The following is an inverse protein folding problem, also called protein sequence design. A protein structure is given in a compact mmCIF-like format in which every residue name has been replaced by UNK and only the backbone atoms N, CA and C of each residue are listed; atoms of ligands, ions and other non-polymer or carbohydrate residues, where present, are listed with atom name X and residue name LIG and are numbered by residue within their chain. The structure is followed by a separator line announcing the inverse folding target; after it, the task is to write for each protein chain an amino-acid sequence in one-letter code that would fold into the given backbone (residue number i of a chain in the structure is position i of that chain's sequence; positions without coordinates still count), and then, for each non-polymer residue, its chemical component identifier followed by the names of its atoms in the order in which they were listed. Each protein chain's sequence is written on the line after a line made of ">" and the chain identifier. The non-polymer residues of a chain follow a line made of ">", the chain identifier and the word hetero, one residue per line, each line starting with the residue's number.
data_IF_837651262514
#
_entry.id   IF_837651262514
#
_cell.length_a   1.000
_cell.length_b   1.000
_cell.length_c   1.000
_cell.angle_alpha   90.00
_cell.angle_beta   90.00
_cell.angle_gamma   90.00
#
_symmetry.space_group_name_H-M   'P 1'
#
loop_
_entity.id
_entity.type
_entity.pdbx_description
1 polymer ?
#
# COMPACT_ATOMS: atom_id res chain seq x y z
N UNK A 1 17.60 18.37 11.93
CA UNK A 1 17.17 17.12 12.34
C UNK A 1 16.01 16.57 13.12
N UNK A 2 15.61 17.21 14.18
CA UNK A 2 14.51 16.83 14.62
C UNK A 2 12.82 17.04 14.12
N UNK A 3 13.17 18.17 13.27
CA UNK A 3 11.67 17.70 12.71
C UNK A 3 11.72 16.94 11.25
N UNK A 4 12.94 16.05 10.84
CA UNK A 4 12.84 15.17 10.07
C UNK A 4 12.07 14.16 10.58
N UNK A 5 12.91 13.81 12.10
CA UNK A 5 12.41 12.56 13.07
C UNK A 5 11.08 12.84 13.53
N UNK A 6 10.41 13.59 13.80
CA UNK A 6 9.23 13.65 13.94
C UNK A 6 8.38 13.21 12.84
N UNK A 7 8.73 14.07 11.40
CA UNK A 7 7.96 13.46 10.37
C UNK A 7 7.91 11.94 9.76
N UNK A 8 9.25 11.68 10.26
CA UNK A 8 9.17 9.59 10.27
C UNK A 8 8.33 9.62 11.49
N UNK A 9 8.06 9.78 12.34
CA UNK A 9 7.77 9.44 13.64
C UNK A 9 6.02 8.91 13.24
N UNK A 10 5.73 10.60 13.12
CA UNK A 10 4.34 10.73 12.70
C UNK A 10 4.02 9.85 11.43
N UNK A 11 4.64 9.83 10.12
CA UNK A 11 4.05 8.63 8.96
C UNK A 11 4.50 7.26 9.67
N UNK A 12 5.09 6.91 10.75
CA UNK A 12 5.01 5.68 11.39
C UNK A 12 3.75 5.35 12.20
N UNK A 13 3.36 6.05 13.02
CA UNK A 13 2.72 6.14 13.95
C UNK A 13 1.09 6.09 13.58
N UNK A 14 0.95 6.66 12.13
CA UNK A 14 -0.18 6.82 11.36
C UNK A 14 -0.61 5.37 10.23
N UNK A 15 0.77 4.86 9.73
CA UNK A 15 0.53 3.96 8.40
C UNK A 15 1.09 2.69 8.99
N UNK A 16 1.73 2.10 10.55
CA UNK A 16 1.91 1.05 11.12
C UNK A 16 1.71 0.84 12.37
N UNK A 17 1.97 -0.09 13.14
CA UNK A 17 1.16 -0.56 14.13
C UNK A 17 2.68 -0.31 14.90
N UNK A 18 3.53 -0.49 14.70
CA UNK A 18 4.91 -0.19 15.23
C UNK A 18 5.14 1.24 16.46
N UNK A 19 5.32 0.63 17.13
CA UNK A 19 5.47 1.75 18.45
C UNK A 19 6.69 2.53 18.09
N UNK A 20 5.80 3.68 18.42
CA UNK A 20 6.68 5.46 17.84
C UNK A 20 6.21 6.63 19.35
N UNK A 21 7.01 7.40 19.17
CA UNK A 21 7.35 7.94 19.82
C UNK A 21 6.11 9.37 19.60
N UNK A 22 5.11 9.51 20.56
CA UNK A 22 3.57 10.26 20.29
C UNK A 22 4.26 12.21 19.64
N UNK A 23 3.99 12.21 18.81
CA UNK A 23 4.11 13.77 18.73
C UNK A 23 2.57 14.95 18.43
N UNK A 24 2.57 15.88 19.09
CA UNK A 24 1.40 16.50 18.65
C UNK A 24 1.84 16.71 17.24
N UNK A 25 0.56 16.17 15.84
CA UNK A 25 0.84 17.01 14.68
C UNK A 25 0.63 18.42 14.66
N UNK A 26 1.28 18.86 13.37
CA UNK A 26 1.04 19.89 13.14
C UNK A 26 1.76 20.24 11.87
N UNK A 27 1.81 21.47 11.05
CA UNK A 27 1.98 21.97 10.06
C UNK A 27 3.71 21.81 9.28
N UNK A 28 4.74 21.88 10.62
CA UNK A 28 5.85 21.27 10.53
C UNK A 28 5.95 19.87 10.28
N UNK A 29 6.09 18.79 11.01
CA UNK A 29 5.79 17.63 10.85
C UNK A 29 5.31 16.90 10.05
N UNK A 30 4.18 17.46 9.70
CA UNK A 30 2.94 16.64 8.66
C UNK A 30 3.53 17.10 7.19
N UNK A 31 4.39 18.09 6.88
CA UNK A 31 4.10 18.86 5.49
C UNK A 31 5.18 17.58 4.64
N UNK A 32 5.90 16.60 5.35
CA UNK A 32 6.65 15.86 4.32
C UNK A 32 6.02 14.16 4.74
N UNK A 33 5.32 14.17 5.69
CA UNK A 33 4.80 13.10 5.94
C UNK A 33 4.28 11.71 5.09
N UNK A 34 3.75 12.19 4.09
CA UNK A 34 3.66 11.38 2.69
C UNK A 34 4.99 10.72 1.89
N UNK A 35 5.75 11.57 2.21
CA UNK A 35 7.22 11.24 1.68
C UNK A 35 8.02 10.39 2.65
N UNK A 36 7.89 10.10 3.96
CA UNK A 36 8.23 9.20 4.63
C UNK A 36 7.13 7.81 4.95
N UNK A 37 6.09 7.82 3.99
CA UNK A 37 5.31 6.64 3.73
C UNK A 37 6.16 5.36 3.42
N UNK A 38 6.72 5.64 2.31
CA UNK A 38 7.21 4.52 2.07
C UNK A 38 8.61 4.08 2.93
N UNK A 39 9.19 4.43 3.78
CA UNK A 39 9.46 4.05 4.79
C UNK A 39 9.12 2.65 5.45
N UNK A 40 7.63 2.62 5.38
CA UNK A 40 6.91 1.49 6.14
C UNK A 40 6.86 0.41 5.42
N UNK A 41 6.49 0.60 3.52
CA UNK A 41 7.47 -0.52 2.93
C UNK A 41 8.48 -1.45 2.93
N UNK A 42 9.67 0.02 3.27
CA UNK A 42 11.30 -0.42 3.46
C UNK A 42 10.90 -1.29 4.81
N UNK A 43 10.43 -1.23 5.88
CA UNK A 43 10.21 -2.15 6.83
C UNK A 43 9.39 -3.45 6.59
N UNK A 44 8.82 -3.29 6.03
CA UNK A 44 7.72 -4.33 5.29
C UNK A 44 8.70 -5.74 4.89
N UNK A 45 9.31 -4.80 3.83
CA UNK A 45 10.18 -5.58 2.68
C UNK A 45 11.74 -6.32 3.51
N UNK A 46 12.04 -5.40 4.40
CA UNK A 46 13.21 -5.86 5.27
C UNK A 46 12.52 -7.05 6.03
N UNK A 47 11.50 -7.05 6.23
CA UNK A 47 11.16 -8.17 7.82
C UNK A 47 10.74 -9.13 6.91
N UNK A 48 9.78 -8.94 5.71
CA UNK A 48 10.05 -10.20 4.39
C UNK A 48 11.06 -10.69 3.78
N UNK A 49 12.19 -10.19 3.75
CA UNK A 49 13.31 -10.63 3.09
C UNK A 49 13.77 -11.57 4.34
N UNK A 50 13.75 -11.30 6.10
CA UNK A 50 14.02 -12.00 6.89
C UNK A 50 13.51 -13.17 6.54
N UNK A 51 11.93 -13.18 6.87
CA UNK A 51 11.67 -14.46 6.72
C UNK A 51 11.96 -15.40 5.74
N UNK A 52 12.32 -15.15 4.55
CA UNK A 52 12.59 -15.42 3.35
C UNK A 52 14.23 -16.14 3.44
N UNK A 53 14.99 -15.73 4.45
CA UNK A 53 15.58 -16.17 4.79
C UNK A 53 16.13 -17.54 6.10
N UNK A 54 14.80 -17.18 6.86
CA UNK A 54 15.23 -17.95 7.74
C UNK A 54 14.68 -19.63 7.56
N UNK A 55 15.59 -20.91 8.05
CA UNK A 55 15.33 -22.13 7.31
C UNK A 55 13.93 -22.57 8.26
N UNK A 56 12.59 -21.99 7.50
CA UNK A 56 11.10 -22.22 7.70
C UNK A 56 10.51 -24.00 6.92
N UNK A 57 9.85 -24.33 7.51
CA UNK A 57 9.04 -24.89 6.42
C UNK A 57 8.16 -24.08 5.62
N UNK A 58 7.73 -24.75 4.25
CA UNK A 58 7.66 -24.23 3.12
C UNK A 58 6.09 -23.52 3.51
N UNK A 59 5.31 -23.77 4.31
CA UNK A 59 4.27 -23.37 4.71
C UNK A 59 3.94 -22.28 5.63
N UNK A 60 4.91 -22.41 6.75
CA UNK A 60 5.43 -21.53 7.73
C UNK A 60 5.91 -20.02 6.71
N UNK A 61 7.31 -20.22 5.80
CA UNK A 61 7.33 -19.53 5.22
C UNK A 61 6.29 -18.75 4.71
N UNK A 62 5.05 -19.22 3.33
CA UNK A 62 4.24 -18.64 2.92
C UNK A 62 3.49 -17.66 4.18
N UNK A 63 3.20 -18.28 5.52
CA UNK A 63 2.32 -17.65 6.08
C UNK A 63 3.00 -16.29 6.46
N UNK A 64 4.49 -16.37 7.15
CA UNK A 64 5.26 -15.30 7.46
C UNK A 64 5.57 -14.34 6.09
N UNK A 65 5.10 -14.54 4.81
CA UNK A 65 5.21 -13.44 4.20
C UNK A 65 3.81 -12.79 3.61
N UNK A 66 2.81 -13.85 4.07
CA UNK A 66 1.71 -13.18 4.48
C UNK A 66 0.66 -12.34 5.27
N UNK A 67 1.59 -12.53 6.21
CA UNK A 67 1.45 -11.88 7.61
C UNK A 67 2.05 -10.98 7.86
N UNK A 68 3.43 -10.57 7.71
CA UNK A 68 4.43 -9.11 7.74
C UNK A 68 3.60 -8.06 7.23
N UNK A 69 3.17 -7.65 6.09
CA UNK A 69 2.61 -6.49 5.72
C UNK A 69 1.27 -6.08 7.01
N UNK A 70 0.82 -7.18 7.05
CA UNK A 70 -0.75 -7.30 8.23
C UNK A 70 0.13 -6.85 9.74
N UNK A 71 1.22 -7.48 10.20
CA UNK A 71 1.57 -6.94 11.37
C UNK A 71 2.31 -5.73 11.76
N UNK A 72 3.10 -5.17 10.51
CA UNK A 72 3.73 -4.02 10.02
C UNK A 72 3.02 -2.67 10.11
N UNK A 73 1.70 -3.00 9.62
CA UNK A 73 0.75 -1.86 9.53
C UNK A 73 -0.43 -1.83 10.13
N UNK A 74 -0.42 -2.82 11.34
CA UNK A 74 -1.62 -3.36 12.15
C UNK A 74 -2.98 -3.15 11.15
N UNK A 75 -2.86 -3.95 9.95
CA UNK A 75 -4.03 -3.60 9.10
C UNK A 75 -4.90 -2.83 8.40
N UNK A 76 -4.57 -1.37 8.61
CA UNK A 76 -5.06 -0.01 8.51
C UNK A 76 -5.63 0.09 6.99
N UNK A 77 -4.62 -0.90 6.29
CA UNK A 77 -4.85 -0.82 4.87
C UNK A 77 -5.81 -1.64 4.13
N UNK A 78 -5.66 -2.74 4.65
CA UNK A 78 -6.82 -4.37 4.92
C UNK A 78 -8.70 -3.63 4.78
N UNK A 79 -8.46 -2.79 6.36
CA UNK A 79 -9.82 -2.15 6.68
C UNK A 79 -9.85 -1.01 5.82
N UNK A 80 -9.16 -0.38 4.95
CA UNK A 80 -9.88 0.57 3.78
C UNK A 80 -10.00 -0.39 2.79
N UNK A 81 -9.40 -1.38 2.21
CA UNK A 81 -9.32 -2.48 1.02
C UNK A 81 -11.19 -3.01 1.83
N UNK A 82 -11.42 -3.63 2.73
CA UNK A 82 -12.66 -4.02 3.47
C UNK A 82 -13.56 -2.69 2.98
N UNK A 83 -13.57 -1.73 3.57
CA UNK A 83 -14.35 -1.00 3.49
C UNK A 83 -14.80 -0.63 1.36
N UNK A 84 -13.52 -0.29 1.10
CA UNK A 84 -14.32 0.55 -0.17
C UNK A 84 -14.64 -0.89 -1.04
N UNK A 85 -14.21 -2.52 -0.86
CA UNK A 85 -15.18 -3.48 -1.42
C UNK A 85 -16.55 -3.71 -1.47
N UNK A 86 -16.59 -3.07 0.47
CA UNK A 86 -18.41 -3.28 0.46
C UNK A 86 -19.08 -2.08 -0.24
N UNK A 87 -18.73 -0.53 -0.34
CA UNK A 87 -19.23 -0.27 -0.68
C UNK A 87 -19.14 -0.57 -2.48
N UNK A 88 -17.86 -0.65 -2.74
CA UNK A 88 -18.35 -0.85 -4.54
C UNK A 88 -19.19 -2.31 -4.57
N UNK A 89 -19.60 -2.95 -3.80
CA UNK A 89 -20.34 -3.75 -3.85
C UNK A 89 -21.97 -3.63 -4.02
N UNK A 90 -21.64 -2.57 -3.28
CA UNK A 90 -23.55 -2.10 -2.65
C UNK A 90 -24.21 -1.46 -4.03
N UNK A 91 -23.40 -1.35 -5.31
CA UNK A 91 -24.18 -0.69 -6.46
C UNK A 91 -25.32 0.61 -6.85
N UNK A 92 -24.85 1.28 -4.87
CA UNK A 92 -25.42 2.41 -5.00
C UNK A 92 -24.49 3.76 -5.85
N UNK A 93 -24.97 4.97 -5.73
CA UNK A 93 -24.38 6.13 -6.31
C UNK A 93 -23.20 6.36 -5.16
N UNK A 94 -22.61 7.31 -5.62
CA UNK A 94 -21.33 8.14 -4.69
C UNK A 94 -21.55 8.51 -3.62
N UNK A 95 -22.83 8.93 -3.40
CA UNK A 95 -23.59 9.54 -2.24
C UNK A 95 -24.12 8.19 -1.07
N UNK A 96 -24.35 7.34 -1.21
CA UNK A 96 -24.25 5.57 -0.91
C UNK A 96 -23.05 5.10 -0.48
N UNK A 97 -22.28 5.08 -1.36
CA UNK A 97 -20.75 4.67 -1.17
C UNK A 97 -19.85 5.45 -0.27
N UNK A 98 -20.17 6.78 -0.24
CA UNK A 98 -19.50 7.73 0.91
C UNK A 98 -19.93 7.19 2.21
N UNK A 99 -21.51 6.91 1.84
CA UNK A 99 -21.95 7.18 3.07
C UNK A 99 -21.55 5.39 3.66
N UNK A 100 -21.56 4.31 3.27
CA UNK A 100 -20.67 3.30 3.64
C UNK A 100 -19.28 3.56 4.28
N UNK A 101 -18.43 3.83 3.55
CA UNK A 101 -17.20 4.02 3.96
C UNK A 101 -17.29 5.01 5.04
N UNK A 102 -18.04 4.97 6.11
CA UNK A 102 -18.14 5.98 7.40
C UNK A 102 -18.94 5.11 7.96
N UNK A 103 -19.61 3.86 7.98
CA UNK A 103 -20.05 2.87 8.85
C UNK A 103 -19.08 1.89 9.44
N UNK A 104 -19.07 2.15 10.69
CA UNK A 104 -17.96 1.10 11.69
C UNK A 104 -18.16 -0.06 11.47
N UNK A 105 -19.60 -0.58 10.85
CA UNK A 105 -19.88 -1.85 10.88
C UNK A 105 -19.28 -2.49 9.05
N UNK A 106 -18.80 -3.65 9.24
CA UNK A 106 -18.40 -4.45 8.44
C UNK A 106 -18.99 -5.22 7.86
N UNK A 107 -19.49 -5.16 6.66
CA UNK A 107 -20.70 -5.53 5.76
C UNK A 107 -20.29 -6.92 4.93
N UNK A 108 -21.14 -7.58 4.75
CA UNK A 108 -20.66 -9.22 4.65
C UNK A 108 -20.04 -9.72 3.00
N UNK A 109 -19.83 -8.24 2.18
CA UNK A 109 -18.99 -8.04 0.80
C UNK A 109 -17.51 -7.84 1.28
N UNK A 110 -17.40 -7.03 2.33
CA UNK A 110 -16.11 -6.58 2.69
C UNK A 110 -15.22 -8.39 3.72
N UNK A 111 -15.62 -8.59 4.10
CA UNK A 111 -15.44 -10.28 4.92
C UNK A 111 -15.47 -11.15 3.86
N UNK A 112 -16.30 -11.30 2.70
CA UNK A 112 -16.19 -12.67 1.46
C UNK A 112 -15.17 -12.03 0.61
N UNK A 113 -14.59 -10.74 0.60
CA UNK A 113 -13.72 -10.31 -0.43
C UNK A 113 -12.15 -9.90 0.58
N UNK A 114 -12.20 -9.95 2.09
CA UNK A 114 -11.00 -10.16 2.43
C UNK A 114 -11.07 -11.68 2.78
N UNK A 115 -11.56 -12.83 3.28
CA UNK A 115 -11.08 -14.17 3.05
C UNK A 115 -10.57 -14.72 1.60
N UNK A 116 -11.37 -14.50 0.82
CA UNK A 116 -10.70 -14.50 -0.33
C UNK A 116 -9.17 -13.63 -1.17
N UNK A 117 -9.47 -12.48 -0.71
CA UNK A 117 -7.88 -11.53 -0.32
C UNK A 117 -6.87 -12.38 0.29
N UNK A 118 -7.29 -13.20 1.54
CA UNK A 118 -6.17 -13.89 2.33
C UNK A 118 -5.66 -15.14 1.47
N UNK A 119 -6.94 -15.98 1.19
CA UNK A 119 -6.51 -17.31 0.40
C UNK A 119 -6.20 -17.41 -0.94
N UNK A 120 -6.17 -15.96 -1.73
CA UNK A 120 -5.38 -15.87 -2.79
C UNK A 120 -4.01 -15.37 -2.31
N UNK A 121 -3.78 -14.28 -1.86
CA UNK A 121 -2.63 -13.80 -1.26
C UNK A 121 -1.50 -15.30 -0.31
N UNK A 122 -2.40 -15.85 0.07
CA UNK A 122 -1.44 -16.61 1.28
C UNK A 122 -1.21 -17.79 -0.01
N UNK A 123 -1.75 -18.44 -0.88
CA UNK A 123 -1.23 -19.03 -2.32
C UNK A 123 -0.17 -18.76 -2.73
N UNK A 124 -0.13 -17.48 -3.50
CA UNK A 124 0.79 -16.53 -3.67
C UNK A 124 2.09 -16.58 -2.77
N UNK A 125 1.87 -16.08 -1.81
CA UNK A 125 2.98 -16.90 -1.25
C UNK A 125 3.94 -18.06 -0.97
N UNK A 126 2.74 -19.23 -1.05
CA UNK A 126 3.38 -20.23 -0.99
C UNK A 126 3.81 -20.84 -2.74
N UNK A 127 3.88 -19.90 -3.49
CA UNK A 127 3.90 -20.31 -4.97
C UNK A 127 5.78 -19.23 -4.89
N UNK A 128 6.19 -18.22 -4.42
CA UNK A 128 7.31 -17.71 -4.57
C UNK A 128 8.27 -18.19 -3.86
N UNK A 129 9.47 -18.73 -4.85
CA UNK A 129 10.94 -19.20 -4.23
C UNK A 129 11.84 -18.32 -3.82
N UNK A 130 11.92 -17.74 -2.60
CA UNK A 130 12.76 -16.87 -2.02
C UNK A 130 14.04 -16.92 -2.43
N UNK A 131 14.69 -16.04 -3.22
CA UNK A 131 16.15 -15.80 -3.39
C UNK A 131 16.52 -14.25 -3.05
N UNK A 132 17.65 -14.15 -2.89
CA UNK A 132 18.07 -12.58 -2.66
C UNK A 132 17.30 -11.63 -3.44
N UNK A 133 17.38 -11.62 -4.95
CA UNK A 133 16.74 -11.01 -6.20
C UNK A 133 15.55 -10.90 -5.76
N UNK A 134 15.04 -12.18 -5.90
CA UNK A 134 13.13 -11.90 -4.99
C UNK A 134 13.39 -10.93 -4.25
N UNK A 135 13.79 -11.35 -3.09
CA UNK A 135 13.52 -10.80 -1.69
C UNK A 135 13.71 -8.70 -2.17
N UNK A 136 14.92 -8.51 -2.91
CA UNK A 136 15.32 -7.49 -3.66
C UNK A 136 13.90 -6.93 -4.52
N UNK A 137 13.41 -7.13 -5.21
CA UNK A 137 12.28 -7.11 -6.41
C UNK A 137 11.27 -6.77 -5.51
N UNK A 138 10.50 -7.59 -4.42
CA UNK A 138 9.46 -7.38 -3.45
C UNK A 138 10.00 -6.20 -2.54
N UNK A 139 10.83 -6.00 -1.82
CA UNK A 139 11.29 -5.17 -0.93
C UNK A 139 11.26 -3.26 -1.74
N UNK A 140 11.65 -3.44 -3.15
CA UNK A 140 11.62 -2.40 -3.97
C UNK A 140 10.02 -1.84 -4.49
N UNK A 141 8.97 -3.35 -4.72
CA UNK A 141 7.90 -2.87 -4.92
C UNK A 141 6.85 -2.64 -3.30
N UNK A 142 7.30 -2.80 -2.11
CA UNK A 142 6.34 -2.09 -1.51
C UNK A 142 6.81 -1.35 -1.03
N UNK A 143 7.68 -0.79 -1.13
CA UNK A 143 8.45 0.70 -1.31
C UNK A 143 7.69 1.92 -2.80
N UNK A 144 7.81 1.41 -3.86
CA UNK A 144 7.00 1.85 -4.49
C UNK A 144 5.75 1.58 -4.66
N UNK A 145 4.58 0.87 -4.07
CA UNK A 145 3.06 0.96 -4.12
C UNK A 145 2.87 2.50 -3.13
N UNK A 146 3.48 2.41 -1.85
CA UNK A 146 3.74 3.38 -1.05
C UNK A 146 4.16 4.71 -1.58
N UNK A 147 4.81 4.88 -2.21
CA UNK A 147 5.07 6.02 -3.07
C UNK A 147 4.29 6.53 -3.81
N UNK A 148 3.55 5.56 -4.79
CA UNK A 148 2.36 5.47 -5.29
C UNK A 148 1.05 5.90 -4.71
N UNK A 149 1.03 5.19 -3.69
CA UNK A 149 0.29 6.04 -2.58
C UNK A 149 -0.52 7.26 -2.32
N UNK A 150 1.32 7.37 -1.67
CA UNK A 150 1.21 8.94 -1.43
C UNK A 150 1.45 9.96 -2.20
N UNK A 151 2.10 9.49 -3.36
CA UNK A 151 1.56 10.36 -4.84
C UNK A 151 0.25 10.45 -4.90
N UNK A 152 -0.58 9.61 -5.34
CA UNK A 152 -1.91 9.69 -5.07
C UNK A 152 -3.18 11.06 -4.30
N UNK A 153 -2.83 10.65 -2.91
CA UNK A 153 -2.67 11.48 -1.98
C UNK A 153 -2.84 12.88 -2.35
N UNK A 154 -1.74 13.19 -2.68
CA UNK A 154 -1.03 14.22 -3.04
C UNK A 154 -1.57 15.19 -3.99
N UNK A 155 -2.14 14.06 -5.00
CA UNK A 155 -1.96 14.22 -6.60
C UNK A 155 -3.60 14.19 -7.06
N UNK A 156 -4.39 13.24 -6.49
CA UNK A 156 -5.48 13.14 -7.10
C UNK A 156 -7.02 13.71 -6.75
N UNK A 157 -7.94 13.91 -6.82
CA UNK A 157 -8.82 14.62 -5.90
C UNK A 157 -9.50 14.42 -5.19
N UNK A 158 -9.90 14.56 -3.70
CA UNK A 158 -10.55 14.55 -2.67
C UNK A 158 -11.90 14.25 -2.51
N UNK A 159 -12.35 13.29 -2.46
CA UNK A 159 -13.60 12.88 -1.91
C UNK A 159 -14.58 13.66 -1.19
N UNK A 160 -13.37 14.09 -0.66
CA UNK A 160 -14.29 14.64 0.97
C UNK A 160 -13.03 15.65 1.61
N UNK A 161 -13.89 16.42 2.21
CA UNK A 161 -12.53 17.68 2.61
C UNK A 161 -12.44 17.14 4.16
N UNK A 162 -12.94 16.08 4.51
CA UNK A 162 -12.42 15.47 6.08
C UNK A 162 -11.64 14.17 6.37
N UNK A 163 -11.03 13.59 7.41
CA UNK A 163 -10.89 12.60 7.56
C UNK A 163 -8.86 12.36 6.87
N UNK A 164 -8.35 11.07 7.72
CA UNK A 164 -6.72 11.36 7.13
C UNK A 164 -6.19 11.66 5.94
N UNK A 165 -6.92 11.49 4.79
CA UNK A 165 -6.04 11.56 3.26
C UNK A 165 -6.66 13.21 3.06
N UNK A 166 -7.50 13.57 3.67
CA UNK A 166 -7.62 15.20 3.68
C UNK A 166 -6.88 16.47 4.23
N UNK A 167 -6.51 15.33 5.56
CA UNK A 167 -5.37 15.58 6.77
C UNK A 167 -3.86 15.91 5.84
N UNK A 168 -4.08 15.02 5.82
CA UNK A 168 -2.31 15.01 4.49
C UNK A 168 -2.37 15.34 3.94
N UNK A 169 -2.91 15.38 2.30
CA UNK A 169 -2.96 16.37 1.37
C UNK A 169 -3.17 17.77 1.23
N UNK A 170 -3.53 18.26 3.05
CA UNK A 170 -3.85 19.67 3.35
C UNK A 170 -2.74 19.89 3.67
N UNK A 171 -1.96 19.36 4.60
CA UNK A 171 -0.51 19.88 5.43
C UNK A 171 -0.04 19.54 4.35
N UNK A 172 0.49 19.18 3.45
CA UNK A 172 1.35 18.62 2.62
C UNK A 172 2.33 19.92 1.69
N UNK A 173 3.66 19.76 1.19
CA UNK A 173 3.76 20.99 0.77
C UNK A 173 3.56 20.19 -0.46
N UNK A 174 2.52 20.56 -0.77
CA UNK A 174 1.98 19.57 -2.86
C UNK A 174 2.81 19.57 -3.83
N UNK A 175 3.43 20.77 -3.99
CA UNK A 175 4.56 20.64 -5.32
C UNK A 175 5.58 20.13 -4.84
N UNK A 176 6.37 20.18 -3.37
CA UNK A 176 7.63 19.05 -3.28
C UNK A 176 7.52 17.42 -2.70
N UNK A 177 6.26 17.21 -2.22
CA UNK A 177 5.93 16.12 -1.99
C UNK A 177 5.69 15.08 -3.35
N UNK A 178 4.95 15.51 -4.30
CA UNK A 178 4.99 15.69 -5.33
C UNK A 178 5.93 14.90 -6.21
N UNK A 179 6.92 16.11 -6.74
CA UNK A 179 7.99 16.10 -6.96
C UNK A 179 8.94 14.93 -6.65
N UNK A 180 8.87 14.49 -4.96
CA UNK A 180 10.13 14.16 -4.38
C UNK A 180 9.32 12.73 -4.33
N UNK A 181 8.20 12.02 -4.68
CA UNK A 181 7.59 10.94 -4.42
C UNK A 181 7.29 10.19 -5.92
N UNK A 182 7.14 10.88 -7.19
CA UNK A 182 7.71 11.29 -8.26
C UNK A 182 9.38 10.50 -8.77
N UNK A 183 9.32 11.23 -8.63
CA UNK A 183 11.49 10.64 -8.28
C UNK A 183 11.65 9.46 -7.74
N UNK A 184 11.36 9.33 -6.65
CA UNK A 184 10.91 8.09 -5.70
C UNK A 184 10.69 6.84 -6.65
N UNK A 185 9.42 7.37 -7.40
CA UNK A 185 8.58 6.01 -8.02
C UNK A 185 9.51 5.87 -9.23
N UNK A 186 10.36 6.62 -9.84
CA UNK A 186 10.75 6.66 -11.09
C UNK A 186 12.09 6.04 -10.96
N UNK A 187 13.04 6.05 -9.66
CA UNK A 187 13.74 5.81 -9.42
C UNK A 187 13.75 4.08 -9.32
N UNK A 188 12.55 3.85 -8.20
CA UNK A 188 12.44 2.60 -7.72
C UNK A 188 12.06 1.13 -8.95
N UNK A 189 10.93 2.47 -10.08
CA UNK A 189 10.72 1.41 -11.27
C UNK A 189 12.14 1.48 -12.04
N UNK A 190 13.00 2.01 -12.11
CA UNK A 190 14.46 1.55 -12.74
C UNK A 190 14.93 0.85 -12.04
N UNK A 191 15.20 0.63 -10.97
CA UNK A 191 15.57 -0.49 -9.91
C UNK A 191 15.19 -1.66 -10.16
N UNK A 192 13.58 -1.67 -10.42
CA UNK A 192 12.85 -2.71 -10.58
C UNK A 192 13.11 -3.25 -12.10
N UNK A 193 13.47 -2.43 -12.94
CA UNK A 193 13.72 -2.81 -14.78
C UNK A 193 14.89 -3.62 -14.42
N UNK A 194 15.92 -2.96 -13.47
CA UNK A 194 17.15 -2.96 -13.73
C UNK A 194 17.70 -4.90 -12.98
N UNK A 195 16.74 -5.28 -12.11
CA UNK A 195 16.79 -6.44 -11.62
C UNK A 195 15.66 -7.80 -12.12
N UNK A 196 15.34 -7.38 -13.50
CA UNK A 196 14.39 -7.96 -14.67
C UNK A 196 12.59 -7.94 -13.62
N UNK A 197 12.46 -7.12 -13.21
CA UNK A 197 10.68 -6.88 -12.35
C UNK A 197 10.21 -5.75 -12.90
N UNK A 198 10.45 -6.36 -14.39
CA UNK A 198 9.57 -5.57 -15.39
C UNK A 198 7.90 -5.95 -15.18
N UNK A 199 7.73 -7.27 -14.99
CA UNK A 199 6.14 -7.73 -14.50
C UNK A 199 5.65 -6.96 -13.28
N UNK A 200 5.93 -6.70 -12.71
CA UNK A 200 6.09 -6.02 -11.06
C UNK A 200 5.38 -4.16 -11.34
N UNK A 201 6.42 -3.35 -12.35
CA UNK A 201 6.11 -2.54 -12.90
C UNK A 201 4.76 -2.12 -13.78
N UNK A 202 5.17 -3.52 -14.29
CA UNK A 202 3.47 -3.46 -15.14
C UNK A 202 2.46 -3.43 -14.63
N UNK A 203 2.27 -4.75 -13.61
CA UNK A 203 1.28 -4.63 -12.93
C UNK A 203 0.89 -3.45 -11.78
N UNK A 204 1.80 -2.48 -10.84
CA UNK A 204 1.98 -1.83 -10.45
C UNK A 204 0.98 -0.63 -11.12
N UNK A 205 1.66 -0.28 -12.73
CA UNK A 205 0.93 0.90 -13.27
C UNK A 205 -0.49 0.45 -13.35
N UNK A 206 -0.69 -1.23 -14.14
CA UNK A 206 -1.90 -0.95 -14.47
C UNK A 206 -2.92 -0.76 -12.90
N UNK A 207 -2.87 -1.14 -12.11
CA UNK A 207 -3.55 -0.96 -10.61
C UNK A 207 -3.79 0.47 -10.02
N UNK A 208 -2.58 1.12 -10.54
CA UNK A 208 -2.32 2.67 -9.99
C UNK A 208 -3.62 3.78 -11.33
N UNK A 209 -3.35 3.13 -12.64
CA UNK A 209 -4.58 3.42 -13.38
C UNK A 209 -5.89 3.56 -13.02
N UNK A 210 -6.27 1.80 -12.48
CA UNK A 210 -7.33 1.73 -11.98
C UNK A 210 -8.06 2.64 -11.15
N UNK A 211 -6.93 2.64 -9.96
CA UNK A 211 -7.62 3.53 -8.79
C UNK A 211 -7.65 4.76 -9.30
N UNK A 212 -6.94 5.85 -10.52
CA UNK A 212 -7.63 6.90 -10.81
C UNK A 212 -9.18 6.68 -10.80
N UNK A 213 -9.10 5.96 -12.13
CA UNK A 213 -10.81 5.55 -12.39
C UNK A 213 -11.72 5.35 -11.37
N UNK A 214 -11.49 4.57 -10.81
CA UNK A 214 -12.13 4.14 -9.46
C UNK A 214 -12.28 4.94 -8.85
N UNK A 215 -11.30 5.85 -8.24
CA UNK A 215 -11.55 6.79 -7.32
C UNK A 215 -12.78 7.88 -8.09
N UNK A 216 -12.24 8.52 -9.41
CA UNK A 216 -12.79 9.67 -9.52
C UNK A 216 -14.46 9.19 -10.42
N UNK A 217 -14.83 8.13 -10.45
CA UNK A 217 -16.03 7.65 -11.38
C UNK A 217 -16.82 6.79 -10.32
N UNK A 218 -16.37 6.44 -9.12
CA UNK A 218 -17.05 6.07 -8.08
C UNK A 218 -17.36 6.39 -6.73
N UNK A 219 -16.44 7.15 -6.49
CA UNK A 219 -16.06 8.22 -5.54
C UNK A 219 -16.48 9.63 -5.49
N UNK A 220 -15.97 9.90 -6.47
CA UNK A 220 -15.78 11.66 -7.26
C UNK A 220 -14.36 11.75 -6.69
N UNK A 221 -13.47 11.50 -6.10
CA UNK A 221 -12.27 11.45 -6.09
C UNK A 221 -11.52 10.27 -4.86
N UNK A 222 -10.01 10.43 -4.39
CA UNK A 222 -9.84 9.40 -3.33
C UNK A 222 -10.17 9.59 -1.93
N UNK A 223 -10.16 8.50 -1.23
CA UNK A 223 -9.59 8.73 0.38
C UNK A 223 -8.83 7.84 0.66
N UNK A 224 -8.85 7.91 2.43
CA UNK A 224 -7.79 7.12 2.83
C UNK A 224 -8.20 5.50 2.68
N UNK A 225 -9.46 5.06 2.63
CA UNK A 225 -9.96 3.70 2.37
C UNK A 225 -9.84 3.36 1.27
N UNK A 226 -9.44 3.83 0.17
CA UNK A 226 -9.28 3.77 -1.22
C UNK A 226 -8.00 3.92 -1.21
N UNK A 227 -6.97 4.47 -0.77
CA UNK A 227 -5.32 4.35 -1.13
C UNK A 227 -4.91 3.56 -0.14
N UNK A 228 -5.90 2.64 1.07
CA UNK A 228 -5.50 1.14 1.59
C UNK A 228 -6.04 0.17 0.28
N UNK A 229 -7.46 0.28 -0.11
CA UNK A 229 -7.48 -0.52 -1.36
C UNK A 229 -6.96 -0.68 -2.15
N UNK A 230 -6.21 0.60 -2.25
CA UNK A 230 -4.77 0.48 -3.98
C UNK A 230 -3.88 -0.15 -3.53
N UNK A 231 -3.45 -0.21 -2.27
CA UNK A 231 -2.50 -0.72 -1.31
C UNK A 231 -2.30 -2.43 -1.51
N UNK A 232 -3.43 -2.79 -1.26
CA UNK A 232 -3.39 -4.50 -0.97
C UNK A 232 -4.24 -4.47 -2.72
N UNK A 233 -4.53 -4.30 -3.39
CA UNK A 233 -4.66 -4.41 -4.99
C UNK A 233 -3.52 -4.28 -5.64
N UNK A 234 -2.73 -3.50 -5.17
CA UNK A 234 -0.95 -3.41 -5.51
C UNK A 234 -0.47 -4.62 -5.29
N UNK A 235 0.02 -5.01 -4.35
CA UNK A 235 0.62 -5.98 -3.46
C UNK A 235 -0.33 -7.30 -4.40
N UNK A 236 -1.11 -7.79 -4.18
CA UNK A 236 -1.66 -9.00 -4.51
C UNK A 236 -1.28 -9.41 -6.21
N UNK A 237 -1.55 -8.20 -7.17
CA UNK A 237 -1.01 -8.30 -8.64
C UNK A 237 0.40 -8.29 -8.66
N UNK A 238 1.29 -7.26 -7.97
CA UNK A 238 2.80 -7.75 -7.65
C UNK A 238 2.92 -9.12 -7.54
N UNK A 239 2.43 -9.64 -6.66
CA UNK A 239 2.75 -10.72 -6.02
C UNK A 239 2.68 -11.93 -7.21
N UNK A 240 1.46 -11.54 -7.71
CA UNK A 240 1.01 -12.38 -9.06
C UNK A 240 2.09 -12.51 -10.06
N UNK A 241 2.05 -11.39 -10.84
CA UNK A 241 3.36 -11.24 -11.61
C UNK A 241 4.55 -11.95 -11.05
N UNK A 242 4.96 -11.74 -9.97
CA UNK A 242 6.40 -12.38 -8.94
C UNK A 242 6.37 -13.56 -9.56
N UNK A 243 5.14 -13.83 -8.87
CA UNK A 243 4.81 -15.90 -8.99
C UNK A 243 4.84 -16.27 -10.31
N UNK A 244 4.31 -15.60 -11.11
CA UNK A 244 4.23 -15.83 -12.66
C UNK A 244 5.49 -16.29 -13.15
N UNK A 245 6.05 -14.78 -13.24
CA UNK A 245 7.27 -14.78 -13.99
C UNK A 245 8.24 -15.81 -13.26
N UNK A 246 8.64 -16.58 -12.35
CA UNK A 246 9.43 -17.20 -11.50
C UNK A 246 8.75 -18.92 -12.42
N UNK A 247 7.35 -19.20 -12.22
CA UNK A 247 7.03 -20.37 -13.12
C UNK A 247 7.51 -20.51 -14.44
N UNK A 248 7.09 -19.39 -15.17
CA UNK A 248 7.91 -19.11 -16.09
C UNK A 248 9.34 -19.20 -16.33
N UNK A 249 9.89 -19.45 -15.67
CA UNK A 249 11.57 -19.30 -15.50
C UNK A 249 12.06 -17.86 -15.98
N UNK A 250 11.58 -16.87 -16.11
CA UNK A 250 11.66 -15.81 -16.79
C UNK A 250 12.50 -14.71 -15.40
N UNK A 251 12.06 -15.46 -13.83
CA UNK A 251 13.20 -14.90 -12.88
C UNK A 251 13.84 -15.91 -11.95
#
# INVERSE_FOLDING_TARGET
>A
MMTALQTIAVAFAMFSALPMPQFDWNAKNMRYALCAFPLVGAVCGALWCLCGMLPLPALARAAGFCLVPVWVTGGIHLDGYADTCDALSSYGDTAKKLEILKDPRCGAFAVIRLCSYFAAYFALCGCVQFTPRVGALWALALVGERALSGLAVAAFPLAKNTGIAHTFATAADKVNVRRALALLCAAVAAALLALGGWALVLAAAGVFVRYYFVSKEQFGGTTGDLAGWFLQKCEIWMLAALAACQWLGVL
#
